data_IF_706030861938
#
_entry.id   IF_706030861938
#
_cell.length_a   1.000
_cell.length_b   1.000
_cell.length_c   1.000
_cell.angle_alpha   90.00
_cell.angle_beta   90.00
_cell.angle_gamma   90.00
#
_symmetry.space_group_name_H-M   'P 1'
#
loop_
_entity.id
_entity.type
_entity.pdbx_description
1 polymer ?
#
# COMPACT_ATOMS: atom_id res chain seq x y z
N UNK A 1 -17.52 9.95 7.72
CA UNK A 1 -16.70 10.44 7.01
C UNK A 1 -17.47 10.86 6.31
N UNK A 2 -17.00 11.56 4.85
CA UNK A 2 -18.13 12.71 4.19
C UNK A 2 -18.07 12.00 2.96
N UNK A 3 -19.31 12.12 1.97
CA UNK A 3 -19.44 11.39 0.81
C UNK A 3 -18.43 11.83 -0.06
N UNK A 4 -16.88 12.43 -0.19
CA UNK A 4 -15.86 13.11 -1.05
C UNK A 4 -14.92 12.31 -0.26
N UNK A 5 -14.59 11.40 1.01
CA UNK A 5 -13.48 10.82 1.53
C UNK A 5 -13.37 9.32 1.13
N UNK A 6 -11.88 8.87 0.80
CA UNK A 6 -12.07 7.98 0.63
C UNK A 6 -11.02 7.56 1.33
N UNK A 7 -11.27 5.97 1.71
CA UNK A 7 -9.82 4.97 2.52
C UNK A 7 -8.86 4.53 1.76
N UNK A 8 -7.89 4.89 2.21
CA UNK A 8 -6.71 4.29 1.28
C UNK A 8 -6.59 3.00 2.35
N UNK A 9 -6.03 1.84 1.97
CA UNK A 9 -5.42 0.46 2.57
C UNK A 9 -4.62 0.29 2.11
N UNK A 10 -3.64 -0.24 2.88
CA UNK A 10 -2.21 -0.44 2.60
C UNK A 10 -1.68 -0.95 3.37
N UNK A 11 -0.92 -2.35 2.16
CA UNK A 11 0.17 -3.11 2.98
C UNK A 11 1.53 -3.27 1.81
N UNK A 12 2.40 -3.73 3.40
CA UNK A 12 4.10 -4.07 2.31
C UNK A 12 4.00 -5.37 2.20
N UNK A 13 5.06 -6.09 1.78
CA UNK A 13 5.41 -7.50 1.90
C UNK A 13 7.00 -7.34 1.40
N UNK A 14 8.34 -8.25 1.81
CA UNK A 14 9.53 -8.53 1.39
C UNK A 14 9.65 -9.43 1.98
N UNK A 15 10.46 -10.18 0.81
CA UNK A 15 11.28 -11.36 0.65
C UNK A 15 12.86 -11.61 1.20
N UNK A 16 12.87 -11.62 2.80
CA UNK A 16 14.18 -11.85 3.02
C UNK A 16 15.47 -11.81 2.46
N UNK A 17 15.20 -13.13 1.19
CA UNK A 17 16.10 -13.55 0.74
C UNK A 17 16.84 -12.75 -0.60
N UNK A 18 16.11 -11.80 -0.81
CA UNK A 18 17.26 -11.20 -1.94
C UNK A 18 16.69 -9.52 -1.45
N UNK A 19 16.20 -8.89 -0.54
CA UNK A 19 15.55 -7.73 0.08
C UNK A 19 14.54 -7.06 -1.06
N UNK A 20 13.37 -7.96 -1.94
CA UNK A 20 13.20 -7.40 -2.64
C UNK A 20 11.50 -7.03 -1.80
N UNK A 21 11.05 -6.01 -2.27
CA UNK A 21 9.80 -5.14 -1.67
C UNK A 21 8.53 -5.16 -2.48
N UNK A 22 7.62 -5.18 -2.10
CA UNK A 22 6.46 -5.18 -3.07
C UNK A 22 5.15 -4.43 -2.06
N UNK A 23 4.47 -3.56 -2.29
CA UNK A 23 3.73 -2.19 -1.90
C UNK A 23 2.21 -2.74 -2.24
N UNK A 24 1.22 -2.43 -2.18
CA UNK A 24 0.20 -2.46 -2.64
C UNK A 24 -1.12 -2.84 -1.39
N UNK A 25 -2.37 -2.33 -2.24
CA UNK A 25 -3.40 -1.62 -1.88
C UNK A 25 -4.71 -1.67 -2.27
N UNK A 26 -5.53 -1.02 -1.25
CA UNK A 26 -6.70 -0.92 -2.07
C UNK A 26 -7.41 0.77 -1.67
N UNK A 27 -7.78 1.34 -2.09
CA UNK A 27 -9.28 2.36 -2.24
C UNK A 27 -10.48 1.92 -2.39
N UNK A 28 -11.22 2.48 -1.61
CA UNK A 28 -12.62 2.59 -0.96
C UNK A 28 -13.49 3.58 -0.73
N UNK A 29 -14.57 4.00 -1.15
CA UNK A 29 -15.32 5.24 -0.41
C UNK A 29 -15.41 5.07 0.65
N UNK A 30 -16.68 5.88 1.31
CA UNK A 30 -16.80 5.85 2.87
C UNK A 30 -17.82 5.01 3.12
N UNK A 31 -18.36 4.06 2.02
CA UNK A 31 -19.40 2.86 2.15
C UNK A 31 -18.22 2.00 2.54
N UNK A 32 -17.04 1.45 2.13
CA UNK A 32 -16.30 0.70 2.11
C UNK A 32 -16.28 0.13 0.71
N UNK A 33 -17.18 0.66 0.15
CA UNK A 33 -16.82 -0.20 -1.13
C UNK A 33 -15.68 0.25 -1.65
N UNK A 34 -15.02 -1.03 -2.97
CA UNK A 34 -13.90 -1.21 -3.43
C UNK A 34 -13.97 0.13 -4.66
N UNK A 35 -12.96 0.82 -4.72
CA UNK A 35 -13.03 1.42 -5.91
C UNK A 35 -11.79 1.07 -7.03
N UNK A 36 -10.61 1.06 -6.20
CA UNK A 36 -9.68 -0.31 -7.42
C UNK A 36 -8.69 -0.14 -5.97
N UNK A 37 -7.70 -0.37 -7.14
CA UNK A 37 -6.41 -1.53 -6.38
C UNK A 37 -5.12 -1.24 -6.89
N UNK A 38 -3.98 -1.31 -6.01
CA UNK A 38 -2.54 -0.88 -6.73
C UNK A 38 -2.08 -1.92 -5.86
N UNK A 39 -0.87 -2.17 -6.70
CA UNK A 39 0.72 -2.79 -6.40
C UNK A 39 1.57 -2.29 -7.37
N UNK A 40 2.80 -2.36 -6.59
CA UNK A 40 4.37 -1.96 -6.89
C UNK A 40 5.15 -2.57 -6.55
N UNK A 41 6.00 -3.25 -7.55
CA UNK A 41 7.25 -3.36 -6.88
C UNK A 41 8.32 -2.81 -6.77
N UNK A 42 9.42 -2.83 -5.92
CA UNK A 42 10.58 -1.81 -5.60
C UNK A 42 11.39 -2.72 -5.26
N UNK A 43 12.69 -2.18 -5.81
CA UNK A 43 14.14 -2.44 -5.28
C UNK A 43 14.32 -2.88 -4.23
N UNK A 44 15.04 -3.49 -3.32
CA UNK A 44 15.89 -3.07 -1.91
C UNK A 44 15.53 -1.99 -1.20
N UNK A 45 15.11 -2.41 -0.49
CA UNK A 45 14.56 -1.94 0.80
C UNK A 45 14.53 -2.49 2.14
N UNK A 46 14.61 -1.70 3.46
CA UNK A 46 14.72 -2.38 4.54
C UNK A 46 13.24 -2.60 5.11
N UNK A 47 12.65 -3.21 6.07
CA UNK A 47 11.74 -3.38 6.66
C UNK A 47 10.92 -2.24 6.76
N UNK A 48 11.80 -1.09 7.29
CA UNK A 48 10.83 0.59 7.99
C UNK A 48 10.69 1.04 6.61
N UNK A 49 11.64 0.51 5.91
CA UNK A 49 11.12 1.67 4.53
C UNK A 49 10.21 1.36 3.64
N UNK A 50 9.65 -0.12 3.77
CA UNK A 50 8.77 -0.37 3.04
C UNK A 50 7.57 -0.44 3.93
N UNK A 51 7.19 -0.12 5.20
CA UNK A 51 5.92 0.31 5.63
C UNK A 51 5.83 2.28 5.58
N UNK A 52 6.91 2.46 5.68
CA UNK A 52 6.98 3.83 4.87
C UNK A 52 6.69 4.21 3.35
N UNK A 53 7.60 3.60 2.59
CA UNK A 53 6.89 3.71 0.93
C UNK A 53 5.93 3.38 1.19
N UNK A 54 5.03 2.28 1.56
CA UNK A 54 3.71 2.26 1.54
C UNK A 54 3.09 2.96 1.83
N UNK A 55 3.02 3.92 2.97
CA UNK A 55 2.26 4.80 3.27
C UNK A 55 2.72 6.53 2.26
N UNK A 56 3.47 5.95 1.82
CA UNK A 56 4.15 7.70 0.78
C UNK A 56 3.30 7.13 -0.65
N UNK A 57 3.38 6.23 -0.92
CA UNK A 57 3.00 5.45 -2.49
C UNK A 57 1.45 5.54 -2.71
N UNK A 58 0.73 5.64 -0.84
CA UNK A 58 -0.41 5.13 -0.80
C UNK A 58 -1.41 6.50 -1.35
#
# INVERSE_FOLDING_TARGET
MSKNEVCLNTDGSIRHDDGFFAVGGIVRDHDGKWLFGFNRYLRSCSFFDAELWDIWMG
#
